data_IF_647078724643
#
_entry.id   IF_647078724643
#
_cell.length_a   1.000
_cell.length_b   1.000
_cell.length_c   1.000
_cell.angle_alpha   90.00
_cell.angle_beta   90.00
_cell.angle_gamma   90.00
#
_symmetry.space_group_name_H-M   'P 1'
#
loop_
_entity.id
_entity.type
_entity.pdbx_description
1 polymer ?
#
# COMPACT_ATOMS: atom_id res chain seq x y z
N UNK A 1 14.99 23.77 -2.94
CA UNK A 1 13.74 22.40 -2.00
C UNK A 1 14.02 21.13 -2.97
N UNK A 2 13.70 21.06 -3.88
CA UNK A 2 13.70 20.08 -4.43
C UNK A 2 14.63 18.70 -4.15
N UNK A 3 15.82 18.74 -3.84
CA UNK A 3 17.47 17.95 -3.27
C UNK A 3 16.84 17.74 -1.74
N UNK A 4 15.99 18.35 -1.13
CA UNK A 4 16.02 18.22 0.66
C UNK A 4 15.19 17.03 0.75
N UNK A 5 14.41 16.83 -0.09
CA UNK A 5 12.64 15.49 0.17
C UNK A 5 13.55 14.28 0.06
N UNK A 6 14.41 14.13 -1.21
CA UNK A 6 14.49 13.02 -1.65
C UNK A 6 15.94 12.68 -0.57
N UNK A 7 16.69 13.49 -0.24
CA UNK A 7 18.14 12.97 1.19
C UNK A 7 17.41 12.74 2.45
N UNK A 8 16.11 13.14 2.50
CA UNK A 8 15.37 12.41 3.71
C UNK A 8 15.12 11.36 3.51
N UNK A 9 14.74 10.81 2.69
CA UNK A 9 13.94 9.51 3.10
C UNK A 9 15.36 8.51 2.66
N UNK A 10 16.35 8.57 1.90
CA UNK A 10 17.33 7.72 1.74
C UNK A 10 17.96 7.71 3.55
N UNK A 11 18.10 8.74 4.15
CA UNK A 11 18.98 8.81 5.45
C UNK A 11 17.95 7.99 6.36
N UNK A 12 16.46 8.24 6.53
CA UNK A 12 15.95 7.31 7.15
C UNK A 12 16.06 6.00 7.18
N UNK A 13 16.20 5.44 5.72
CA UNK A 13 16.74 4.23 5.30
C UNK A 13 17.89 3.59 5.73
N UNK A 14 18.82 4.56 5.78
CA UNK A 14 20.51 3.90 5.88
C UNK A 14 20.89 4.26 7.58
N UNK A 15 20.00 4.89 8.53
CA UNK A 15 20.10 5.21 9.75
C UNK A 15 19.87 3.55 10.42
N UNK A 16 19.19 2.76 9.62
CA UNK A 16 18.53 1.85 10.54
C UNK A 16 19.61 0.70 10.19
N UNK A 17 20.40 0.59 8.65
CA UNK A 17 21.58 -0.05 8.67
C UNK A 17 22.40 0.29 9.18
N UNK A 18 22.73 1.16 9.62
CA UNK A 18 24.34 1.76 10.21
C UNK A 18 24.39 1.28 11.77
N UNK A 19 23.54 1.14 12.52
CA UNK A 19 23.56 0.57 13.71
C UNK A 19 23.57 -0.88 14.30
N UNK A 20 23.73 -1.61 13.71
CA UNK A 20 23.79 -2.85 13.13
C UNK A 20 25.15 -3.57 13.02
N UNK A 21 26.33 -2.73 12.88
CA UNK A 21 27.67 -3.16 12.36
C UNK A 21 28.86 -2.80 13.80
N UNK A 22 28.58 -2.13 14.84
CA UNK A 22 29.52 -1.96 15.95
C UNK A 22 28.37 -2.25 17.28
N UNK A 23 28.93 -3.94 17.16
CA UNK A 23 28.81 -4.70 18.89
C UNK A 23 30.61 -5.05 18.88
N UNK A 24 30.96 -4.82 20.03
CA UNK A 24 32.57 -5.67 20.31
C UNK A 24 32.16 -6.92 20.36
N UNK A 25 32.76 -7.61 19.36
CA UNK A 25 32.89 -9.02 20.12
C UNK A 25 33.52 -9.45 21.05
N UNK A 26 33.02 -9.53 21.96
CA UNK A 26 33.68 -10.43 23.40
C UNK A 26 32.74 -10.86 24.66
N UNK A 27 31.64 -11.46 24.91
CA UNK A 27 31.12 -12.07 26.01
C UNK A 27 30.19 -13.16 25.28
N UNK A 28 29.95 -14.56 25.45
CA UNK A 28 29.16 -15.48 25.29
C UNK A 28 27.68 -15.17 26.51
N UNK A 29 27.49 -14.20 26.16
CA UNK A 29 25.99 -13.66 26.91
C UNK A 29 25.19 -15.23 27.01
N UNK A 30 24.90 -15.14 28.24
CA UNK A 30 23.78 -16.70 28.22
C UNK A 30 22.25 -16.86 26.89
N UNK A 31 22.25 -17.43 26.32
CA UNK A 31 21.47 -17.47 25.74
C UNK A 31 19.85 -16.62 25.86
N UNK A 32 19.40 -15.69 25.42
CA UNK A 32 18.52 -14.85 25.48
C UNK A 32 17.20 -15.89 25.41
N UNK A 33 16.43 -16.05 26.41
CA UNK A 33 14.81 -16.68 25.97
C UNK A 33 14.82 -16.53 24.58
N UNK A 34 14.07 -17.41 23.46
CA UNK A 34 13.69 -16.74 22.33
C UNK A 34 12.65 -16.17 22.52
N UNK A 35 12.34 -15.15 21.62
CA UNK A 35 11.38 -14.35 21.71
C UNK A 35 9.97 -14.97 20.98
N UNK A 36 9.25 -15.03 22.41
CA UNK A 36 7.73 -15.48 22.82
C UNK A 36 7.30 -15.11 21.29
N UNK A 37 6.72 -15.74 20.64
CA UNK A 37 5.72 -15.29 19.22
C UNK A 37 5.13 -14.65 19.95
N UNK A 38 4.99 -13.26 19.40
CA UNK A 38 3.80 -12.64 20.18
C UNK A 38 2.71 -13.52 19.87
N UNK A 39 1.15 -13.73 20.17
CA UNK A 39 0.22 -14.71 19.84
C UNK A 39 -0.33 -14.06 17.92
N UNK A 40 -0.45 -15.66 17.34
CA UNK A 40 -1.20 -14.61 15.75
C UNK A 40 -2.20 -13.58 16.55
N UNK A 41 -2.63 -12.20 15.86
CA UNK A 41 -3.83 -11.74 16.09
C UNK A 41 -4.98 -12.78 15.58
N UNK A 42 -6.28 -12.85 16.61
CA UNK A 42 -7.37 -13.72 16.78
C UNK A 42 -8.14 -12.98 15.82
N UNK A 43 -8.22 -11.73 15.24
CA UNK A 43 -8.80 -10.53 14.90
C UNK A 43 -8.85 -10.75 13.05
N UNK A 44 -9.94 -11.26 12.72
CA UNK A 44 -10.38 -11.98 11.23
C UNK A 44 -10.60 -10.38 10.65
N UNK A 45 -10.70 -9.18 11.20
CA UNK A 45 -10.97 -7.67 10.55
C UNK A 45 -10.19 -6.84 11.12
N UNK A 46 -9.94 -6.25 9.63
CA UNK A 46 -9.45 -4.59 9.94
C UNK A 46 -9.83 -3.83 8.73
N UNK A 47 -9.34 -2.69 9.65
CA UNK A 47 -9.96 -1.14 8.67
C UNK A 47 -8.74 -0.24 8.31
N UNK A 48 -8.53 0.01 7.90
CA UNK A 48 -7.29 1.09 7.26
C UNK A 48 -7.77 2.34 6.53
N UNK A 49 -7.23 3.72 7.43
CA UNK A 49 -7.37 4.90 6.74
C UNK A 49 -5.93 4.77 6.25
N UNK A 50 -6.09 5.42 4.73
CA UNK A 50 -4.52 6.29 4.12
C UNK A 50 -5.33 7.77 4.06
N UNK A 51 -3.84 8.16 4.02
CA UNK A 51 -3.66 9.22 3.39
C UNK A 51 -2.66 9.22 2.47
N UNK A 52 -2.47 9.87 1.31
CA UNK A 52 -1.36 10.19 -0.32
C UNK A 52 -1.81 11.39 -0.31
N UNK A 53 -0.63 11.52 -1.36
CA UNK A 53 -0.37 13.12 -2.30
C UNK A 53 0.03 12.18 -3.59
N UNK A 54 -1.15 12.51 -4.51
CA UNK A 54 -0.75 12.44 -6.33
C UNK A 54 0.12 13.76 -6.32
N UNK A 55 1.81 13.53 -7.20
CA UNK A 55 2.55 14.41 -6.92
C UNK A 55 2.67 14.77 -9.06
N UNK A 56 3.10 15.47 -9.78
CA UNK A 56 3.44 15.10 -11.19
C UNK A 56 4.73 14.34 -11.26
N UNK A 57 5.36 13.86 -12.77
CA UNK A 57 6.01 13.07 -12.99
C UNK A 57 7.55 13.78 -12.44
N UNK A 58 8.19 12.32 -11.90
CA UNK A 58 9.17 12.58 -11.42
C UNK A 58 9.33 13.35 -9.70
N UNK A 59 8.39 12.94 -8.81
CA UNK A 59 8.18 13.62 -7.87
C UNK A 59 7.63 15.53 -7.98
N UNK A 60 7.23 15.48 -8.87
CA UNK A 60 7.18 16.85 -9.49
C UNK A 60 6.29 17.55 -8.51
N UNK A 61 5.65 18.80 -8.75
CA UNK A 61 4.65 19.67 -7.87
C UNK A 61 3.31 18.68 -7.96
N UNK A 62 2.60 18.95 -6.62
CA UNK A 62 1.36 18.20 -6.04
C UNK A 62 0.49 18.60 -6.70
N UNK A 63 -0.12 17.08 -7.01
CA UNK A 63 -1.01 17.36 -8.03
C UNK A 63 -2.66 17.29 -7.56
N UNK A 64 -2.92 16.26 -6.26
CA UNK A 64 -4.05 15.89 -5.81
C UNK A 64 -3.73 15.37 -4.37
N UNK A 65 -4.75 15.55 -3.22
CA UNK A 65 -4.53 15.14 -1.97
C UNK A 65 -5.55 13.46 -2.11
N UNK A 66 -5.47 12.44 -1.85
CA UNK A 66 -6.17 11.49 -1.88
C UNK A 66 -5.92 10.93 -0.04
N UNK A 67 -7.60 10.72 -0.25
CA UNK A 67 -7.79 10.06 1.16
C UNK A 67 -8.03 8.21 0.82
N UNK A 68 -7.76 7.58 2.01
CA UNK A 68 -9.09 6.42 1.50
C UNK A 68 -9.47 5.87 3.03
N UNK A 69 -10.25 4.58 3.04
CA UNK A 69 -10.98 4.46 4.24
C UNK A 69 -10.96 2.72 3.25
N UNK A 70 -10.51 1.65 3.60
CA UNK A 70 -10.75 0.23 3.39
C UNK A 70 -11.10 -0.90 4.88
N UNK A 71 -11.52 -1.66 4.37
CA UNK A 71 -12.21 -2.88 5.18
C UNK A 71 -11.93 -4.08 4.89
N UNK A 72 -10.98 -5.16 5.58
CA UNK A 72 -11.29 -5.96 5.09
C UNK A 72 -11.35 -7.08 6.68
N UNK A 73 -11.92 -8.32 6.10
CA UNK A 73 -12.44 -9.07 6.53
C UNK A 73 -11.56 -10.81 5.98
N UNK A 74 -11.13 -11.28 7.09
CA UNK A 74 -10.47 -12.65 6.28
C UNK A 74 -11.39 -14.09 6.85
N UNK A 75 -11.47 -14.43 5.71
CA UNK A 75 -12.16 -15.77 5.74
C UNK A 75 -11.71 -17.16 6.03
N UNK A 76 -10.45 -17.11 6.86
CA UNK A 76 -9.47 -18.37 6.72
C UNK A 76 -8.96 -18.74 5.39
N UNK A 77 -8.07 -20.24 5.04
CA UNK A 77 -7.69 -20.28 4.00
C UNK A 77 -6.95 -19.34 3.58
N UNK A 78 -6.16 -18.02 3.57
CA UNK A 78 -5.38 -17.56 2.62
C UNK A 78 -6.28 -16.26 1.95
N UNK A 79 -8.36 -16.57 2.16
CA UNK A 79 -9.33 -16.06 1.50
C UNK A 79 -9.91 -14.67 2.27
N UNK A 80 -10.08 -13.64 1.45
CA UNK A 80 -10.42 -12.22 2.12
C UNK A 80 -11.36 -11.94 1.38
N UNK A 81 -12.69 -10.85 2.06
CA UNK A 81 -13.48 -9.76 1.41
C UNK A 81 -13.08 -8.56 1.66
N UNK A 82 -13.71 -7.54 1.72
CA UNK A 82 -13.83 -6.22 2.11
C UNK A 82 -14.16 -5.10 1.02
N UNK A 83 -14.05 -4.00 1.58
CA UNK A 83 -14.88 -2.96 0.58
C UNK A 83 -13.59 -1.60 0.92
N UNK A 84 -13.34 -0.50 0.01
CA UNK A 84 -12.69 0.39 0.36
C UNK A 84 -13.60 1.30 -0.51
N UNK A 85 -13.28 2.62 0.51
CA UNK A 85 -13.82 4.04 0.17
C UNK A 85 -12.45 5.09 0.33
N UNK A 86 -12.50 5.93 -1.57
CA UNK A 86 -11.41 6.79 -1.84
C UNK A 86 -12.19 8.18 -2.21
N UNK A 87 -12.13 8.91 -1.40
CA UNK A 87 -12.01 10.22 -1.76
C UNK A 87 -10.94 10.93 -2.65
N UNK A 88 -10.48 11.73 -3.03
CA UNK A 88 -9.39 12.78 -3.86
C UNK A 88 -9.67 13.85 -4.32
N UNK A 89 -9.22 15.22 -3.73
CA UNK A 89 -9.34 16.01 -3.75
C UNK A 89 -8.23 16.90 -4.84
N UNK A 90 -8.83 17.45 -6.15
CA UNK A 90 -8.02 17.94 -7.34
C UNK A 90 -7.59 19.34 -6.66
N UNK A 91 -6.81 19.59 -6.83
CA UNK A 91 -6.30 21.06 -6.35
C UNK A 91 -7.23 22.59 -7.17
N UNK A 92 -7.97 22.05 -8.30
CA UNK A 92 -9.05 23.13 -8.59
C UNK A 92 -10.32 22.36 -7.67
N UNK A 93 -10.65 22.07 -6.73
CA UNK A 93 -11.45 21.69 -5.19
C UNK A 93 -12.42 20.67 -5.83
N UNK A 94 -12.47 20.27 -6.93
CA UNK A 94 -13.54 18.96 -7.64
C UNK A 94 -12.57 17.52 -6.64
N UNK A 95 -14.18 17.26 -6.10
CA UNK A 95 -13.74 15.88 -5.70
C UNK A 95 -13.86 14.90 -6.48
N UNK A 96 -13.38 13.93 -6.71
CA UNK A 96 -13.74 12.74 -7.56
C UNK A 96 -13.73 11.74 -5.92
N UNK A 97 -14.69 10.80 -5.78
CA UNK A 97 -14.89 9.34 -5.01
C UNK A 97 -14.83 7.98 -5.71
N UNK A 98 -14.01 7.23 -5.52
CA UNK A 98 -14.28 6.04 -5.85
C UNK A 98 -15.35 4.70 -4.41
N UNK A 99 -15.95 3.92 -4.59
CA UNK A 99 -16.46 3.27 -4.01
C UNK A 99 -16.13 1.43 -4.47
N UNK A 100 -15.27 0.52 -3.79
CA UNK A 100 -15.01 -0.53 -4.47
C UNK A 100 -14.97 -2.06 -3.23
N UNK A 101 -15.81 -2.78 -3.95
CA UNK A 101 -15.96 -3.94 -3.27
C UNK A 101 -14.93 -4.83 -3.70
N UNK A 102 -14.18 -5.55 -2.56
CA UNK A 102 -12.96 -6.26 -2.82
C UNK A 102 -13.00 -7.73 -3.01
N UNK A 103 -12.48 -8.95 -2.99
CA UNK A 103 -11.96 -10.23 -2.83
C UNK A 103 -10.80 -10.52 -3.19
N UNK A 104 -10.45 -11.13 -2.03
CA UNK A 104 -8.45 -11.22 -2.09
C UNK A 104 -8.09 -12.59 -1.83
N UNK A 105 -7.09 -13.16 -2.39
CA UNK A 105 -6.14 -14.80 -1.72
C UNK A 105 -5.10 -13.94 -1.40
N UNK A 106 -4.33 -14.38 -0.04
CA UNK A 106 -2.91 -14.74 -0.22
C UNK A 106 -2.51 -16.02 0.08
N UNK A 107 -1.22 -16.58 -0.57
CA UNK A 107 -0.66 -17.58 -0.69
C UNK A 107 0.48 -17.99 0.97
N UNK A 108 0.39 -19.49 1.47
CA UNK A 108 0.58 -18.96 2.40
C UNK A 108 2.71 -18.69 2.50
N UNK A 109 2.92 -18.00 3.59
CA UNK A 109 4.30 -17.78 3.52
C UNK A 109 5.28 -18.45 3.37
N UNK A 110 6.23 -18.25 2.65
CA UNK A 110 7.04 -19.05 2.05
C UNK A 110 8.50 -18.52 2.78
N UNK A 111 9.80 -18.70 3.39
CA UNK A 111 11.17 -18.10 3.42
C UNK A 111 10.84 -16.29 3.81
N UNK A 112 9.49 -16.07 3.99
CA UNK A 112 9.24 -14.86 5.21
C UNK A 112 8.84 -13.80 3.31
N UNK A 113 8.07 -14.44 2.50
CA UNK A 113 8.24 -14.15 1.09
C UNK A 113 6.61 -14.33 1.39
N UNK A 114 5.41 -13.43 1.39
CA UNK A 114 3.96 -13.68 1.02
C UNK A 114 3.46 -12.73 -0.29
N UNK A 115 3.03 -13.73 -1.02
CA UNK A 115 2.12 -13.45 -2.15
C UNK A 115 0.60 -13.39 -2.37
N UNK A 116 0.23 -12.16 -2.52
CA UNK A 116 -1.58 -12.16 -2.42
C UNK A 116 -1.51 -11.28 -3.51
N UNK A 117 -3.14 -11.28 -4.17
CA UNK A 117 -3.97 -11.06 -5.56
C UNK A 117 -5.34 -10.53 -4.72
N UNK A 118 -5.96 -9.54 -5.32
CA UNK A 118 -7.34 -9.37 -5.11
C UNK A 118 -7.71 -9.07 -6.84
N UNK A 119 -9.25 -9.02 -6.61
CA UNK A 119 -10.10 -8.75 -7.42
C UNK A 119 -10.77 -7.81 -6.45
N UNK A 120 -11.23 -6.52 -7.72
CA UNK A 120 -12.42 -5.30 -6.96
C UNK A 120 -13.64 -5.21 -8.40
N UNK A 121 -14.53 -5.05 -7.96
CA UNK A 121 -15.39 -4.02 -8.68
C UNK A 121 -15.54 -2.99 -7.76
N UNK A 122 -16.14 -1.83 -8.50
CA UNK A 122 -16.72 -0.49 -7.96
C UNK A 122 -17.10 0.39 -8.96
N UNK A 123 -17.48 1.07 -8.21
CA UNK A 123 -17.54 3.23 -9.26
C UNK A 123 -16.74 4.30 -8.98
N UNK A 124 -17.05 4.86 -9.58
CA UNK A 124 -15.97 5.94 -9.56
C UNK A 124 -16.95 7.23 -10.09
N UNK A 125 -16.99 8.00 -9.40
CA UNK A 125 -18.24 9.27 -8.68
C UNK A 125 -17.02 10.49 -9.28
N UNK A 126 -17.39 11.27 -10.53
CA UNK A 126 -16.65 12.37 -10.92
C UNK A 126 -17.92 13.06 -11.68
N UNK A 127 -18.33 13.80 -11.38
CA UNK A 127 -19.34 14.91 -11.70
C UNK A 127 -18.73 15.52 -13.39
N UNK A 128 -19.82 15.27 -14.60
CA UNK A 128 -20.76 15.03 -14.81
C UNK A 128 -21.18 13.87 -14.67
N UNK A 129 -19.98 12.87 -14.88
CA UNK A 129 -19.94 11.24 -15.05
C UNK A 129 -19.18 10.54 -14.40
N UNK A 130 -20.25 9.23 -13.89
CA UNK A 130 -19.89 8.07 -12.73
C UNK A 130 -19.61 6.90 -14.00
N UNK A 131 -19.37 6.13 -13.41
CA UNK A 131 -19.24 4.97 -13.91
C UNK A 131 -17.72 3.91 -13.12
N UNK A 132 -18.69 2.56 -13.63
CA UNK A 132 -18.66 1.05 -12.74
C UNK A 132 -16.79 1.01 -13.55
N UNK A 133 -15.78 0.36 -12.58
CA UNK A 133 -15.07 -0.12 -12.88
C UNK A 133 -14.21 -1.49 -12.24
N UNK A 134 -13.86 -2.27 -12.75
CA UNK A 134 -13.08 -3.53 -12.01
C UNK A 134 -11.50 -2.71 -11.62
N UNK A 135 -10.71 -3.64 -10.79
CA UNK A 135 -9.48 -3.84 -10.26
C UNK A 135 -8.99 -5.20 -10.20
N UNK A 136 -7.61 -4.82 -10.23
CA UNK A 136 -6.79 -6.19 -10.11
C UNK A 136 -5.57 -5.62 -9.24
N UNK A 137 -5.10 -6.42 -8.46
CA UNK A 137 -4.25 -6.17 -7.59
C UNK A 137 -3.54 -7.60 -7.05
N UNK A 138 -1.81 -7.04 -7.25
CA UNK A 138 -0.92 -8.30 -6.98
C UNK A 138 0.37 -7.36 -5.82
N UNK A 139 0.42 -8.05 -4.69
CA UNK A 139 1.37 -7.47 -4.03
C UNK A 139 2.20 -9.26 -3.66
N UNK A 140 3.43 -8.56 -3.09
CA UNK A 140 4.69 -8.80 -2.86
C UNK A 140 5.54 -8.75 -1.79
N UNK A 141 5.39 -9.51 -0.07
CA UNK A 141 5.39 -8.66 0.77
C UNK A 141 6.72 -9.55 1.79
N UNK A 142 7.49 -8.94 1.91
CA UNK A 142 8.88 -10.12 2.69
C UNK A 142 8.95 -9.43 4.43
N UNK A 143 8.84 -10.07 4.89
CA UNK A 143 9.55 -10.12 6.39
C UNK A 143 10.12 -9.89 6.74
N UNK A 144 10.97 -8.87 7.10
CA UNK A 144 12.24 -8.41 7.48
C UNK A 144 12.74 -8.91 8.79
N UNK A 145 11.84 -8.65 9.74
CA UNK A 145 11.88 -8.99 11.47
C UNK A 145 10.06 -9.08 11.98
N UNK A 146 9.71 -9.24 13.07
CA UNK A 146 8.71 -8.98 13.39
C UNK A 146 8.40 -8.06 13.88
N UNK A 147 7.16 -7.99 13.31
CA UNK A 147 6.96 -6.36 13.12
C UNK A 147 7.11 -5.46 12.26
N UNK A 148 8.24 -6.31 11.25
CA UNK A 148 8.29 -5.14 10.24
C UNK A 148 8.77 -5.67 8.67
N UNK A 149 8.01 -5.50 8.22
CA UNK A 149 7.25 -5.97 6.40
C UNK A 149 8.01 -5.01 5.11
N UNK A 150 8.85 -5.37 4.36
CA UNK A 150 8.65 -4.73 3.03
C UNK A 150 7.24 -5.35 1.86
N UNK A 151 6.95 -4.12 1.54
CA UNK A 151 6.01 -4.41 0.47
C UNK A 151 6.84 -3.81 -0.74
N UNK A 152 7.25 -5.22 -1.12
CA UNK A 152 8.36 -5.17 -2.21
C UNK A 152 7.71 -4.50 -3.48
N UNK A 153 6.66 -5.48 -3.79
CA UNK A 153 5.87 -4.80 -5.31
C UNK A 153 4.43 -4.81 -4.71
N UNK A 154 3.77 -3.53 -4.84
CA UNK A 154 2.55 -3.45 -5.06
C UNK A 154 1.75 -3.08 -6.75
N UNK A 155 0.99 -3.44 -6.77
CA UNK A 155 0.79 -3.61 -8.25
C UNK A 155 -1.14 -3.62 -8.27
N UNK A 156 -0.93 -2.52 -9.07
CA UNK A 156 -2.76 -2.10 -9.41
C UNK A 156 -3.14 -1.89 -10.82
N UNK A 157 -3.80 -2.53 -11.33
CA UNK A 157 -4.44 -2.11 -12.61
C UNK A 157 -6.01 -2.08 -12.05
N UNK A 158 -6.72 -0.73 -13.32
CA UNK A 158 -8.16 -0.38 -13.02
C UNK A 158 -8.52 -0.21 -14.43
N UNK A 159 -9.35 -0.26 -14.87
CA UNK A 159 -10.04 0.03 -15.89
C UNK A 159 -11.90 0.18 -15.71
N UNK A 160 -12.20 0.83 -16.51
CA UNK A 160 -13.40 1.11 -16.90
C UNK A 160 -14.04 0.01 -17.33
N UNK A 161 -15.28 -0.57 -17.09
CA UNK A 161 -15.90 -1.59 -17.51
C UNK A 161 -16.52 -1.36 -19.34
N UNK A 162 -16.78 0.01 -19.33
CA UNK A 162 -16.73 0.73 -20.26
C UNK A 162 -15.52 0.99 -21.26
N UNK A 163 -14.34 0.66 -21.09
CA UNK A 163 -13.41 1.57 -21.27
C UNK A 163 -13.02 2.45 -22.99
N UNK A 164 -13.98 1.65 -23.63
CA UNK A 164 -14.25 3.23 -24.68
C UNK A 164 -14.72 3.82 -24.86
N UNK A 165 -15.56 3.76 -23.85
CA UNK A 165 -16.77 5.15 -23.53
C UNK A 165 -15.94 6.66 -22.58
N UNK A 166 -15.60 5.41 -21.74
CA UNK A 166 -14.84 6.03 -20.95
C UNK A 166 -13.34 6.56 -20.93
N UNK A 167 -12.32 5.82 -21.59
CA UNK A 167 -11.25 6.08 -21.87
C UNK A 167 -10.22 5.74 -20.34
N UNK A 168 -10.69 5.59 -19.67
CA UNK A 168 -10.22 5.32 -18.30
C UNK A 168 -9.87 3.84 -18.02
N UNK A 169 -8.10 3.95 -18.07
CA UNK A 169 -7.12 2.54 -17.45
C UNK A 169 -5.98 3.04 -16.63
N UNK A 170 -5.63 2.49 -15.73
CA UNK A 170 -4.62 2.79 -14.87
C UNK A 170 -3.65 1.63 -14.54
N UNK A 171 -2.38 1.83 -15.03
CA UNK A 171 -1.47 0.85 -13.97
C UNK A 171 -0.55 1.69 -12.88
N UNK A 172 -0.20 1.37 -11.11
CA UNK A 172 0.26 1.60 -10.88
C UNK A 172 1.14 0.63 -9.83
N UNK A 173 2.23 0.68 -9.43
CA UNK A 173 3.43 0.45 -9.02
C UNK A 173 3.97 0.78 -7.86
N UNK A 174 3.80 0.27 -6.85
CA UNK A 174 4.84 0.52 -5.89
C UNK A 174 5.07 -0.40 -4.90
N UNK A 175 6.10 0.37 -4.11
CA UNK A 175 6.65 -0.48 -2.90
C UNK A 175 6.71 0.49 -1.52
N UNK A 176 6.82 -0.13 -0.54
CA UNK A 176 6.64 0.78 0.87
C UNK A 176 7.23 -0.15 2.15
N UNK A 177 6.66 0.35 2.86
CA UNK A 177 7.26 -0.56 4.08
C UNK A 177 6.23 -0.66 5.04
N UNK A 178 5.51 -1.62 6.05
CA UNK A 178 4.43 -1.64 6.92
C UNK A 178 5.40 -1.96 8.20
N UNK A 179 5.13 -0.99 9.63
CA UNK A 179 5.65 -1.49 10.58
C UNK A 179 4.15 -1.92 11.89
N UNK A 180 4.17 -2.99 12.10
CA UNK A 180 3.21 -3.51 13.26
C UNK A 180 3.73 -2.44 14.98
N UNK A 181 2.57 -1.55 15.25
CA UNK A 181 3.38 -0.82 16.63
C UNK A 181 2.59 -2.05 17.50
N UNK A 182 1.77 -2.40 17.46
CA UNK A 182 1.12 -3.54 18.43
C UNK A 182 0.45 -4.76 17.29
N UNK A 183 0.24 -5.70 18.27
CA UNK A 183 -0.90 -6.97 17.98
C UNK A 183 -1.55 -6.37 16.89
N UNK A 184 -2.65 -5.42 17.38
CA UNK A 184 -3.67 -4.53 16.68
C UNK A 184 -3.44 -3.60 16.02
N UNK A 185 -2.19 -2.54 15.93
CA UNK A 185 -1.71 -1.85 15.38
C UNK A 185 -0.84 -1.32 14.59
N UNK A 186 -1.10 -1.00 13.51
CA UNK A 186 0.21 -1.09 12.16
C UNK A 186 0.43 0.28 11.38
N UNK A 187 0.84 0.80 11.06
CA UNK A 187 1.79 2.37 10.05
C UNK A 187 2.13 1.41 8.89
N UNK A 188 2.08 2.27 7.67
CA UNK A 188 2.77 1.90 6.66
C UNK A 188 2.76 3.16 5.59
N UNK A 189 4.00 2.87 4.47
CA UNK A 189 4.36 4.23 3.88
C UNK A 189 4.47 3.70 2.75
N UNK A 190 4.20 4.14 1.69
CA UNK A 190 4.40 3.29 0.27
C UNK A 190 4.61 4.69 -0.74
N UNK A 191 5.28 4.34 -1.86
CA UNK A 191 5.74 5.49 -2.65
C UNK A 191 5.10 4.41 -4.17
N UNK A 192 4.56 5.46 -5.16
CA UNK A 192 3.96 4.61 -6.12
C UNK A 192 4.31 5.34 -7.33
N UNK A 193 4.19 4.80 -8.51
CA UNK A 193 4.20 5.38 -9.96
C UNK A 193 3.39 4.89 -10.41
N UNK A 194 2.53 5.94 -11.28
CA UNK A 194 1.34 5.31 -12.25
C UNK A 194 1.49 5.53 -13.62
N UNK A 195 0.92 4.94 -14.36
CA UNK A 195 1.33 5.15 -15.58
C UNK A 195 0.22 4.69 -16.75
N UNK A 196 -0.07 5.43 -17.88
CA UNK A 196 -1.14 5.07 -18.52
C UNK A 196 -0.92 4.27 -19.87
N UNK A 197 -1.84 3.33 -19.94
CA UNK A 197 -2.05 1.93 -20.96
C UNK A 197 -1.99 2.41 -22.59
N UNK A 198 -2.89 3.99 -22.61
CA UNK A 198 -2.81 4.06 -23.87
C UNK A 198 -1.78 4.73 -24.54
N UNK A 199 -0.68 4.69 -23.95
CA UNK A 199 0.11 5.96 -24.58
C UNK A 199 1.81 4.63 -24.00
N UNK A 200 2.12 3.53 -24.47
CA UNK A 200 2.83 2.99 -24.37
C UNK A 200 3.57 2.86 -22.58
N UNK A 201 2.93 3.16 -21.97
CA UNK A 201 3.18 2.40 -20.58
C UNK A 201 4.10 3.76 -20.14
N UNK A 202 3.94 5.06 -21.17
CA UNK A 202 4.05 6.42 -20.69
C UNK A 202 3.77 6.47 -18.68
N UNK A 203 5.03 6.95 -17.96
CA UNK A 203 4.39 7.47 -16.30
C UNK A 203 3.76 8.45 -16.34
N UNK A 204 3.05 8.32 -15.55
CA UNK A 204 1.21 9.68 -15.05
C UNK A 204 1.59 10.63 -14.12
N UNK A 205 2.48 10.02 -13.25
CA UNK A 205 2.54 10.47 -12.24
C UNK A 205 2.87 9.64 -11.21
N UNK A 206 3.57 10.53 -9.73
CA UNK A 206 4.40 9.47 -8.94
C UNK A 206 2.93 10.01 -7.58
N UNK A 207 3.40 9.00 -6.49
CA UNK A 207 2.85 9.52 -5.30
C UNK A 207 3.05 8.50 -4.01
N UNK A 208 2.82 9.09 -2.97
CA UNK A 208 3.01 8.70 -1.56
C UNK A 208 1.75 8.35 -0.87
N UNK A 209 1.80 7.46 -0.13
CA UNK A 209 0.88 7.33 1.00
C UNK A 209 1.22 6.94 2.39
N UNK A 210 0.01 7.23 3.48
CA UNK A 210 0.82 6.57 4.85
C UNK A 210 -0.54 6.21 5.28
N UNK A 211 -0.59 5.08 5.84
CA UNK A 211 -1.79 4.21 6.38
C UNK A 211 -1.99 3.49 7.49
N UNK A 212 -2.35 3.61 8.32
CA UNK A 212 -2.85 3.54 10.05
C UNK A 212 -4.03 2.47 9.61
N UNK A 213 -3.70 0.59 10.38
CA UNK A 213 -4.05 0.18 10.31
C UNK A 213 -4.68 -0.42 11.89
N UNK A 214 -5.57 -0.51 11.83
CA UNK A 214 -6.72 -1.24 12.95
C UNK A 214 -7.12 -2.80 12.57
N UNK A 215 -6.63 -3.65 13.30
CA UNK A 215 -6.74 -5.09 13.42
C UNK A 215 -7.98 -5.47 14.67
N UNK A 216 -8.73 -6.50 14.84
CA UNK A 216 -10.07 -6.15 15.47
C UNK A 216 -10.76 -7.65 15.26
#
# INVERSE_FOLDING_TARGET
>A
MKTLITTTMALLALTVAASATDLPSKAKAPAAPAPVAAPAPTSNDSLTITYGQDLGNNFGAKADDTYGVSYKHNLGGGFSVGGAVGPTQYLNNTIKMTVEAQAGYALPSMAGVTLSGKVGVGERFLAPTNYPYYALYGNADYTIMPGLTLNAVQYRYRSAVDSNTYGWQSHRLGTGVTYDITSNYSVSATVYRSFDTSSNFNATGDAFAVGLTAKF
#
